data_IF_106237352407
#
_entry.id   IF_106237352407
#
_cell.length_a   1.000
_cell.length_b   1.000
_cell.length_c   1.000
_cell.angle_alpha   90.00
_cell.angle_beta   90.00
_cell.angle_gamma   90.00
#
_symmetry.space_group_name_H-M   'P 1'
#
loop_
_entity.id
_entity.type
_entity.pdbx_description
1 polymer ?
#
# COMPACT_ATOMS: atom_id res chain seq x y z
N UNK A 1 21.08 3.58 52.35
CA UNK A 1 21.72 3.38 50.86
C UNK A 1 21.03 2.25 50.07
N UNK A 2 20.61 1.41 51.02
CA UNK A 2 19.79 0.07 49.96
C UNK A 2 18.25 1.30 48.45
N UNK A 3 17.86 1.79 49.09
CA UNK A 3 16.22 2.49 49.38
C UNK A 3 16.50 3.27 47.83
N UNK A 4 17.98 4.18 47.32
CA UNK A 4 18.56 4.87 46.74
C UNK A 4 18.52 3.68 45.44
N UNK A 5 19.48 2.57 45.72
CA UNK A 5 19.96 1.76 44.67
C UNK A 5 18.34 1.26 44.05
N UNK A 6 17.62 0.77 44.54
CA UNK A 6 16.49 0.34 44.20
C UNK A 6 15.61 1.17 43.30
N UNK A 7 15.56 2.44 43.68
CA UNK A 7 14.89 3.48 42.91
C UNK A 7 15.74 4.04 41.66
N UNK A 8 17.19 3.97 41.52
CA UNK A 8 18.08 4.05 40.35
C UNK A 8 17.95 2.64 39.26
N UNK A 9 17.70 1.78 40.02
CA UNK A 9 17.97 0.53 39.02
C UNK A 9 16.43 0.16 38.14
N UNK A 10 15.12 1.17 38.91
CA UNK A 10 13.73 0.89 38.83
C UNK A 10 13.98 1.51 37.52
N UNK A 11 14.68 3.02 37.65
CA UNK A 11 14.94 4.03 36.56
C UNK A 11 15.69 3.93 35.46
N UNK A 12 16.59 2.79 35.41
CA UNK A 12 17.43 2.19 34.54
C UNK A 12 16.43 1.02 33.71
N UNK A 13 15.34 0.54 34.43
CA UNK A 13 15.13 -0.48 33.55
C UNK A 13 13.54 -0.05 32.72
N UNK A 14 12.90 1.28 33.08
CA UNK A 14 11.67 1.77 32.72
C UNK A 14 12.80 2.39 31.56
N UNK A 15 13.79 2.94 31.00
CA UNK A 15 14.51 4.06 30.32
C UNK A 15 15.40 2.59 29.47
N UNK A 16 15.54 1.49 29.85
CA UNK A 16 15.53 0.22 28.61
C UNK A 16 14.56 -0.23 27.88
N UNK A 17 13.04 -0.28 28.01
CA UNK A 17 12.31 -0.16 28.06
C UNK A 17 11.37 0.36 27.29
N UNK A 18 12.45 1.79 27.43
CA UNK A 18 11.89 2.80 26.56
C UNK A 18 12.51 2.74 25.33
N UNK A 19 13.94 2.37 24.60
CA UNK A 19 15.00 2.49 23.49
C UNK A 19 14.40 1.44 22.39
N UNK A 20 13.61 0.50 22.99
CA UNK A 20 13.08 -0.67 21.97
C UNK A 20 12.17 -0.17 21.06
N UNK A 21 12.16 0.91 20.05
CA UNK A 21 10.85 1.19 19.55
C UNK A 21 11.30 0.66 18.00
N UNK A 22 10.69 -0.68 17.84
CA UNK A 22 11.42 -1.11 16.68
C UNK A 22 10.92 -0.05 15.62
N UNK A 23 12.02 0.26 14.43
CA UNK A 23 11.78 0.80 13.43
C UNK A 23 10.79 1.63 12.37
N UNK A 24 9.85 2.17 12.91
CA UNK A 24 8.40 2.92 12.51
C UNK A 24 9.16 3.66 11.47
N UNK A 25 10.46 4.43 11.63
CA UNK A 25 11.12 5.77 10.47
C UNK A 25 11.12 4.88 8.85
N UNK A 26 11.47 3.34 9.08
CA UNK A 26 11.28 3.09 7.70
C UNK A 26 10.19 2.53 6.84
N UNK A 27 9.12 2.00 7.34
CA UNK A 27 7.56 1.66 6.94
C UNK A 27 6.96 3.44 6.51
N UNK A 28 6.76 4.47 7.57
CA UNK A 28 6.57 5.26 6.81
C UNK A 28 7.40 6.34 5.74
N UNK A 29 8.61 6.11 5.51
CA UNK A 29 9.18 7.08 4.45
C UNK A 29 8.78 6.10 3.26
N UNK A 30 8.76 4.76 3.23
CA UNK A 30 8.42 4.04 2.15
C UNK A 30 6.63 4.30 1.94
N UNK A 31 6.03 4.37 2.50
CA UNK A 31 4.53 4.33 2.81
C UNK A 31 4.45 5.80 1.92
N UNK A 32 5.22 7.12 2.75
CA UNK A 32 4.96 8.26 1.96
C UNK A 32 5.03 8.34 0.71
N UNK A 33 6.51 7.76 0.22
CA UNK A 33 7.29 7.71 -1.37
C UNK A 33 6.20 7.08 -2.23
N UNK A 34 5.55 5.70 -1.75
CA UNK A 34 4.28 5.40 -2.02
C UNK A 34 2.99 6.29 -2.47
N UNK A 35 2.68 6.90 -1.65
CA UNK A 35 1.62 7.69 -1.87
C UNK A 35 1.89 9.36 -2.85
N UNK A 36 2.83 9.59 -2.21
CA UNK A 36 3.55 10.67 -3.41
C UNK A 36 3.53 10.71 -4.58
N UNK A 37 4.46 9.51 -4.99
CA UNK A 37 5.34 9.28 -6.25
C UNK A 37 3.78 8.40 -7.43
N UNK A 38 2.82 7.96 -6.27
CA UNK A 38 2.03 6.49 -7.39
C UNK A 38 0.22 6.82 -6.91
N UNK A 39 0.58 7.10 -5.64
CA UNK A 39 -1.42 7.22 -5.51
C UNK A 39 -1.98 8.73 -5.56
N UNK A 40 -1.07 9.57 -5.22
CA UNK A 40 -1.57 11.34 -5.22
C UNK A 40 -1.70 11.27 -6.77
N UNK A 41 -1.65 10.62 -7.75
CA UNK A 41 -1.90 11.13 -8.75
C UNK A 41 -2.88 10.62 -9.51
N UNK A 42 -3.58 9.36 -8.99
CA UNK A 42 -5.14 8.74 -8.92
C UNK A 42 -6.04 9.19 -8.33
N UNK A 43 -6.88 9.93 -9.15
CA UNK A 43 -7.88 10.33 -8.39
C UNK A 43 -8.84 9.86 -7.34
N UNK A 44 -8.85 9.96 -5.91
CA UNK A 44 -9.62 9.18 -5.12
C UNK A 44 -10.76 8.35 -5.61
N UNK A 45 -11.59 8.60 -6.26
CA UNK A 45 -12.43 7.66 -6.81
C UNK A 45 -11.64 6.32 -7.60
N UNK A 46 -11.07 6.90 -8.16
CA UNK A 46 -10.11 5.89 -9.41
C UNK A 46 -9.01 4.51 -8.07
N UNK A 47 -8.68 5.36 -7.08
CA UNK A 47 -8.26 4.49 -6.15
C UNK A 47 -8.45 3.77 -5.28
N UNK A 48 -10.14 4.00 -4.89
CA UNK A 48 -11.18 3.34 -4.21
C UNK A 48 -11.73 2.02 -5.44
N UNK A 49 -11.79 2.79 -6.74
CA UNK A 49 -12.04 1.43 -7.47
C UNK A 49 -11.44 0.31 -7.89
N UNK A 50 -10.14 0.53 -7.67
CA UNK A 50 -9.05 -0.56 -8.34
C UNK A 50 -8.73 -1.05 -6.83
N UNK A 51 -8.67 -0.62 -5.75
CA UNK A 51 -8.72 -1.17 -4.53
C UNK A 51 -9.75 -2.20 -4.37
N UNK A 52 -11.30 -1.83 -4.60
CA UNK A 52 -12.24 -2.81 -4.57
C UNK A 52 -12.32 -3.69 -5.58
N UNK A 53 -11.70 -3.77 -6.67
CA UNK A 53 -11.67 -4.66 -7.95
C UNK A 53 -10.85 -5.66 -7.12
N UNK A 54 -9.56 -5.25 -6.67
CA UNK A 54 -8.49 -6.46 -6.44
C UNK A 54 -8.69 -6.97 -4.67
N UNK A 55 -9.21 -6.23 -4.05
CA UNK A 55 -9.41 -6.80 -2.54
C UNK A 55 -10.84 -7.13 -2.28
N UNK A 56 -11.85 -6.88 -3.40
CA UNK A 56 -13.26 -7.30 -3.07
C UNK A 56 -13.61 -7.28 -4.44
N UNK A 57 -15.11 -7.08 -4.74
CA UNK A 57 -15.78 -7.63 -5.54
C UNK A 57 -16.60 -6.64 -6.93
N UNK A 58 -16.12 -5.30 -6.64
CA UNK A 58 -16.79 -4.11 -7.64
C UNK A 58 -15.51 -4.17 -8.67
N UNK A 59 -15.86 -3.95 -9.49
CA UNK A 59 -15.68 -3.70 -11.03
C UNK A 59 -14.82 -2.13 -11.14
N UNK A 60 -14.22 -1.65 -11.64
CA UNK A 60 -13.28 -0.49 -12.13
C UNK A 60 -13.80 0.24 -13.36
N UNK A 61 -14.04 1.48 -13.14
CA UNK A 61 -14.81 1.87 -14.42
C UNK A 61 -13.51 2.05 -15.95
N UNK A 62 -13.96 1.78 -16.83
CA UNK A 62 -13.22 2.51 -18.12
C UNK A 62 -11.98 3.87 -17.78
N UNK A 63 -12.79 4.76 -17.34
CA UNK A 63 -12.09 6.13 -17.14
C UNK A 63 -11.10 5.92 -15.94
N UNK A 64 -11.46 5.27 -15.09
CA UNK A 64 -10.45 4.82 -13.81
C UNK A 64 -8.90 3.70 -14.52
N UNK A 65 -9.52 2.95 -15.38
CA UNK A 65 -8.46 2.34 -16.42
C UNK A 65 -7.52 3.01 -17.18
N UNK A 66 -7.86 3.97 -17.45
CA UNK A 66 -7.16 5.26 -18.25
C UNK A 66 -6.02 5.65 -17.22
N UNK A 67 -6.41 5.90 -15.66
CA UNK A 67 -5.89 6.99 -15.04
C UNK A 67 -4.71 5.63 -14.45
N UNK A 68 -5.30 4.37 -13.87
CA UNK A 68 -4.52 3.30 -13.89
C UNK A 68 -2.91 3.42 -15.01
N UNK A 69 -3.63 3.08 -15.97
CA UNK A 69 -2.32 2.68 -17.37
C UNK A 69 -1.77 4.10 -17.22
N UNK A 70 -1.94 5.15 -17.07
CA UNK A 70 -0.78 6.64 -17.33
C UNK A 70 -0.12 6.50 -15.91
N UNK A 71 -0.78 6.57 -14.99
CA UNK A 71 0.27 5.74 -13.95
C UNK A 71 1.60 5.19 -13.86
N UNK A 72 1.22 3.89 -14.33
CA UNK A 72 1.78 2.65 -14.46
C UNK A 72 1.61 1.43 -14.12
N UNK A 73 2.32 0.40 -14.56
CA UNK A 73 2.29 -0.81 -13.73
C UNK A 73 2.55 -1.11 -12.24
N UNK A 74 4.52 -0.36 -12.83
CA UNK A 74 4.90 0.19 -10.89
C UNK A 74 4.49 0.64 -9.99
N UNK A 75 3.37 1.36 -10.04
CA UNK A 75 2.75 2.09 -9.56
C UNK A 75 1.59 1.09 -8.61
N UNK A 76 1.04 0.32 -9.49
CA UNK A 76 -0.20 -0.37 -9.47
C UNK A 76 -0.25 -1.61 -8.36
N UNK A 77 1.47 -1.95 -9.18
CA UNK A 77 1.96 -3.31 -8.54
C UNK A 77 2.61 -3.22 -7.18
N UNK A 78 2.78 -1.61 -6.02
CA UNK A 78 3.59 -1.53 -5.30
C UNK A 78 1.92 -1.09 -4.40
N UNK A 79 1.40 -0.62 -4.93
CA UNK A 79 -0.16 -0.31 -4.33
C UNK A 79 -0.25 -1.65 -3.45
N UNK A 80 -0.96 -2.51 -4.54
CA UNK A 80 -1.32 -3.99 -4.22
C UNK A 80 -0.48 -4.72 -3.22
N UNK A 81 0.45 -4.69 -3.56
CA UNK A 81 1.45 -5.82 -2.60
C UNK A 81 1.68 -4.95 -1.47
N UNK A 82 1.49 -3.37 -1.10
CA UNK A 82 1.84 -2.95 0.10
C UNK A 82 0.59 -3.48 0.88
N UNK A 83 -0.27 -3.16 0.37
CA UNK A 83 -1.92 -3.48 1.05
C UNK A 83 -2.12 -5.44 0.89
N UNK A 84 -1.54 -6.08 0.12
CA UNK A 84 -1.72 -7.39 0.37
C UNK A 84 -1.04 -8.15 1.35
N UNK A 85 -0.05 -7.02 2.20
CA UNK A 85 1.32 -7.29 2.82
C UNK A 85 0.53 -7.25 4.32
N UNK A 86 -0.30 -6.77 3.92
CA UNK A 86 -1.12 -6.52 5.45
C UNK A 86 -1.06 -7.99 6.38
N UNK A 87 -1.43 -7.67 7.75
CA UNK A 87 -1.61 -9.04 8.32
C UNK A 87 -2.74 -9.69 8.73
N UNK A 88 -3.83 -8.96 7.90
CA UNK A 88 -5.03 -9.56 8.08
C UNK A 88 -5.59 -9.85 6.67
N UNK A 89 -4.76 -9.54 5.60
CA UNK A 89 -4.65 -9.82 4.26
C UNK A 89 -3.89 -11.33 3.78
N UNK A 90 -2.37 -10.82 4.05
CA UNK A 90 -1.41 -11.79 3.72
C UNK A 90 -1.54 -13.09 3.67
N UNK A 91 -2.82 -13.83 4.02
CA UNK A 91 -2.52 -15.13 4.03
C UNK A 91 -3.61 -15.54 2.61
N UNK A 92 -3.99 -14.85 1.86
CA UNK A 92 -4.55 -14.45 0.63
C UNK A 92 -3.78 -13.32 -0.14
N UNK A 93 -2.67 -13.63 0.09
CA UNK A 93 -1.48 -12.85 -0.80
C UNK A 93 -1.69 -13.07 -2.18
N UNK A 94 -1.49 -14.09 -2.34
CA UNK A 94 -1.04 -14.43 -3.92
C UNK A 94 -2.62 -14.59 -4.86
N UNK A 95 -3.38 -14.45 -4.77
CA UNK A 95 -4.77 -14.40 -5.06
C UNK A 95 -4.79 -12.64 -5.14
N UNK A 96 -4.48 -11.65 -4.29
CA UNK A 96 -4.58 -10.64 -4.53
C UNK A 96 -3.66 -10.06 -5.56
N UNK A 97 -2.09 -10.62 -5.85
CA UNK A 97 -1.17 -10.84 -6.95
C UNK A 97 -1.94 -11.20 -7.90
N UNK A 98 -2.60 -12.01 -8.18
CA UNK A 98 -3.62 -12.57 -9.17
C UNK A 98 -4.44 -11.79 -9.73
N UNK A 99 -5.60 -10.82 -9.20
CA UNK A 99 -6.31 -10.11 -8.88
C UNK A 99 -5.81 -8.71 -10.02
N UNK A 100 -4.73 -8.29 -9.21
CA UNK A 100 -3.69 -7.44 -9.49
C UNK A 100 -3.54 -7.06 -11.50
N UNK A 101 -2.81 -8.34 -11.41
CA UNK A 101 -1.93 -9.17 -12.52
C UNK A 101 -3.38 -8.48 -13.64
N UNK A 102 -4.42 -9.37 -13.59
CA UNK A 102 -5.70 -9.54 -14.44
C UNK A 102 -6.16 -8.18 -14.60
N UNK A 103 -6.14 -7.39 -13.46
CA UNK A 103 -6.76 -5.95 -13.81
C UNK A 103 -5.70 -4.95 -14.36
N UNK A 104 -4.50 -5.34 -14.26
CA UNK A 104 -3.37 -4.57 -15.33
C UNK A 104 -4.13 -5.02 -16.94
N UNK A 105 -3.94 -6.31 -17.18
CA UNK A 105 -4.17 -6.32 -18.56
C UNK A 105 -5.81 -6.44 -19.09
N UNK A 106 -6.84 -6.07 -18.15
CA UNK A 106 -8.17 -5.45 -18.36
C UNK A 106 -7.72 -3.87 -18.37
N UNK A 107 -7.18 -3.38 -17.91
CA UNK A 107 -6.96 -1.79 -17.86
C UNK A 107 -6.35 -1.53 -19.33
N UNK A 108 -5.28 -2.03 -19.61
CA UNK A 108 -4.06 -2.16 -20.93
C UNK A 108 -5.16 -2.12 -22.15
N UNK A 109 -5.89 -3.62 -22.02
CA UNK A 109 -6.91 -3.67 -23.14
C UNK A 109 -7.73 -2.57 -23.04
N UNK A 110 -8.66 -2.26 -22.41
CA UNK A 110 -9.70 -1.25 -22.61
C UNK A 110 -8.78 0.61 -22.78
N UNK A 111 -7.90 0.37 -22.43
CA UNK A 111 -7.48 2.05 -22.72
C UNK A 111 -6.96 2.56 -24.13
N UNK A 112 -6.90 0.92 -24.88
CA UNK A 112 -6.35 0.83 -25.98
C UNK A 112 -7.71 1.14 -27.49
N UNK A 113 -8.64 0.76 -26.57
CA UNK A 113 -10.18 0.51 -27.48
C UNK A 113 -10.45 2.08 -27.58
N UNK A 114 -10.38 2.88 -26.75
CA UNK A 114 -10.51 4.53 -26.30
C UNK A 114 -9.81 5.10 -27.00
N UNK A 115 -9.08 4.63 -27.60
CA UNK A 115 -7.98 5.82 -28.10
C UNK A 115 -8.71 5.57 -29.92
N UNK A 116 -9.11 7.14 -30.10
CA UNK A 116 -9.55 7.55 -30.76
C UNK A 116 -8.22 7.86 -32.06
N UNK A 117 -8.81 7.56 -33.20
CA UNK A 117 -7.76 8.19 -34.07
C UNK A 117 -7.11 9.49 -34.17
N UNK A 118 -5.62 9.66 -34.28
CA UNK A 118 -4.73 10.44 -34.24
C UNK A 118 -5.07 10.95 -35.89
#
# INVERSE_FOLDING_TARGET
MVKLNIVMMSFVVLIVASTCVPSLAGDENERKRLWDQCIAKISPKCALGIISQVFGKRVVSIPCCHELVQEGKKCHNRLVKYIANRPNLVGNESKYLLKRDELWAYCVSVSKTVSPTR
#
